data_IF_157626063960
#
_entry.id   IF_157626063960
#
_cell.length_a   1.000
_cell.length_b   1.000
_cell.length_c   1.000
_cell.angle_alpha   90.00
_cell.angle_beta   90.00
_cell.angle_gamma   90.00
#
_symmetry.space_group_name_H-M   'P 1'
#
loop_
_entity.id
_entity.type
_entity.pdbx_description
1 polymer ?
#
# COMPACT_ATOMS: atom_id res chain seq x y z
N UNK A 1 29.42 40.08 -24.29
CA UNK A 1 30.14 38.96 -24.96
C UNK A 1 29.66 37.92 -23.69
N UNK A 2 29.92 36.26 -24.54
CA UNK A 2 29.38 35.00 -24.54
C UNK A 2 27.90 34.83 -24.45
N UNK A 3 27.58 34.66 -26.30
CA UNK A 3 26.41 33.54 -26.72
C UNK A 3 26.17 32.19 -26.09
N UNK A 4 24.90 31.58 -26.52
CA UNK A 4 24.44 30.55 -27.01
C UNK A 4 25.04 29.36 -26.09
N UNK A 5 24.03 28.37 -25.45
CA UNK A 5 24.13 27.34 -24.97
C UNK A 5 23.46 26.24 -26.95
N UNK A 6 24.24 25.49 -27.36
CA UNK A 6 23.83 24.60 -28.49
C UNK A 6 22.87 23.49 -28.17
N UNK A 7 22.40 23.09 -29.26
CA UNK A 7 21.49 21.92 -29.53
C UNK A 7 22.35 21.02 -29.52
N UNK A 8 21.90 19.85 -28.69
CA UNK A 8 22.67 18.04 -28.11
C UNK A 8 21.27 18.10 -29.19
N UNK A 9 21.81 17.40 -30.43
CA UNK A 9 20.84 16.26 -31.20
C UNK A 9 21.54 15.51 -30.89
N UNK A 10 20.20 14.34 -30.44
CA UNK A 10 20.46 12.89 -30.52
C UNK A 10 20.15 12.40 -31.59
N UNK A 11 21.36 11.42 -31.98
CA UNK A 11 21.53 10.57 -33.28
C UNK A 11 20.79 9.67 -33.13
N UNK A 12 19.91 9.61 -34.12
CA UNK A 12 19.52 7.80 -34.17
C UNK A 12 20.56 7.07 -35.20
N UNK A 13 20.52 5.97 -34.55
CA UNK A 13 21.29 4.37 -35.45
C UNK A 13 20.11 3.85 -35.95
N UNK A 14 20.23 3.65 -37.28
CA UNK A 14 19.51 2.38 -37.93
C UNK A 14 19.53 1.38 -37.78
N UNK A 15 18.70 0.06 -37.38
CA UNK A 15 19.01 -1.06 -37.40
C UNK A 15 18.64 -1.81 -38.43
N UNK A 16 19.89 -2.10 -38.99
CA UNK A 16 20.22 -3.28 -40.41
C UNK A 16 21.14 -4.50 -39.92
N UNK A 17 21.11 -5.57 -39.97
CA UNK A 17 21.43 -6.57 -40.24
C UNK A 17 22.19 -7.15 -39.34
N UNK A 18 21.81 -8.55 -38.48
CA UNK A 18 21.83 -9.86 -38.35
C UNK A 18 20.81 -10.76 -38.56
N UNK A 19 21.01 -11.71 -39.82
CA UNK A 19 20.19 -12.85 -39.90
C UNK A 19 21.39 -13.69 -39.71
N UNK A 20 20.83 -14.60 -38.42
CA UNK A 20 21.40 -15.97 -38.03
C UNK A 20 21.19 -16.79 -37.44
N UNK A 21 20.47 -17.76 -38.55
CA UNK A 21 19.46 -18.91 -37.99
C UNK A 21 19.67 -19.08 -36.71
N UNK A 22 18.38 -19.85 -36.44
CA UNK A 22 17.96 -20.34 -34.94
C UNK A 22 17.55 -21.34 -35.30
N UNK A 23 17.53 -22.90 -35.30
CA UNK A 23 16.50 -24.06 -35.22
C UNK A 23 16.57 -24.16 -33.60
N UNK A 24 15.60 -25.26 -33.75
CA UNK A 24 15.23 -25.52 -31.77
C UNK A 24 14.42 -24.61 -31.06
N UNK A 25 12.99 -24.85 -31.46
CA UNK A 25 12.10 -24.50 -30.15
C UNK A 25 12.37 -24.46 -28.99
N UNK A 26 12.46 -23.07 -28.73
CA UNK A 26 12.13 -22.74 -27.54
C UNK A 26 10.85 -22.27 -27.14
N UNK A 27 9.36 -22.95 -26.42
CA UNK A 27 7.84 -22.80 -25.90
C UNK A 27 8.38 -21.15 -25.59
N UNK A 28 7.49 -20.36 -26.60
CA UNK A 28 7.30 -18.86 -26.12
C UNK A 28 5.62 -19.19 -25.19
N UNK A 29 6.31 -20.04 -23.99
CA UNK A 29 5.03 -19.74 -22.50
C UNK A 29 4.41 -18.55 -22.57
N UNK A 30 3.55 -18.14 -23.70
CA UNK A 30 2.99 -16.71 -23.61
C UNK A 30 2.68 -16.04 -21.96
N UNK A 31 3.10 -14.30 -22.51
CA UNK A 31 3.03 -14.26 -20.98
C UNK A 31 1.52 -13.40 -20.65
N UNK A 32 0.23 -13.78 -21.45
CA UNK A 32 -0.98 -13.71 -21.57
C UNK A 32 -1.71 -14.69 -20.16
N UNK A 33 -0.97 -15.28 -20.05
CA UNK A 33 -1.69 -16.09 -18.95
C UNK A 33 -1.99 -15.85 -17.29
N UNK A 34 -1.48 -14.84 -16.93
CA UNK A 34 -1.06 -14.33 -15.89
C UNK A 34 -2.16 -13.67 -15.64
N UNK A 35 -2.26 -12.47 -16.99
CA UNK A 35 -3.05 -11.09 -16.74
C UNK A 35 -4.50 -11.18 -16.23
N UNK A 36 -5.20 -12.95 -17.03
CA UNK A 36 -6.60 -13.20 -16.80
C UNK A 36 -7.11 -13.93 -15.36
N UNK A 37 -6.29 -14.52 -14.66
CA UNK A 37 -6.46 -14.87 -12.93
C UNK A 37 -6.44 -13.31 -12.15
N UNK A 38 -5.73 -12.73 -12.76
CA UNK A 38 -5.82 -11.19 -11.66
C UNK A 38 -7.00 -10.46 -12.18
N UNK A 39 -7.88 -10.69 -13.39
CA UNK A 39 -8.94 -10.15 -13.56
C UNK A 39 -10.32 -10.41 -13.09
N UNK A 40 -9.92 -11.51 -13.05
CA UNK A 40 -10.77 -12.65 -12.27
C UNK A 40 -11.31 -11.99 -10.91
N UNK A 41 -9.58 -12.08 -10.04
CA UNK A 41 -10.21 -11.97 -8.63
C UNK A 41 -10.31 -10.76 -8.29
N UNK A 42 -10.39 -9.92 -8.75
CA UNK A 42 -10.70 -8.27 -8.80
C UNK A 42 -12.11 -8.56 -8.72
N UNK A 43 -12.49 -8.98 -9.53
CA UNK A 43 -14.32 -9.02 -9.97
C UNK A 43 -15.30 -9.78 -9.07
N UNK A 44 -14.32 -10.82 -8.55
CA UNK A 44 -15.43 -11.53 -7.54
C UNK A 44 -15.14 -10.89 -5.96
N UNK A 45 -14.13 -9.82 -5.80
CA UNK A 45 -13.44 -8.91 -4.60
C UNK A 45 -15.34 -7.77 -5.06
N UNK A 46 -14.82 -7.18 -5.89
CA UNK A 46 -16.08 -5.75 -6.35
C UNK A 46 -17.61 -6.73 -5.98
N UNK A 47 -18.15 -7.28 -7.03
CA UNK A 47 -19.00 -8.20 -6.11
C UNK A 47 -19.45 -8.25 -4.80
N UNK A 48 -18.52 -9.30 -4.00
CA UNK A 48 -18.40 -9.03 -2.44
C UNK A 48 -18.84 -7.79 -1.82
N UNK A 49 -17.84 -6.68 -1.94
CA UNK A 49 -18.10 -5.55 -1.69
C UNK A 49 -19.28 -4.90 -1.79
N UNK A 50 -19.59 -4.58 -3.30
CA UNK A 50 -21.00 -4.66 -3.45
C UNK A 50 -22.06 -4.58 -3.04
N UNK A 51 -21.99 -5.92 -2.35
CA UNK A 51 -23.52 -6.35 -1.53
C UNK A 51 -23.24 -6.13 -0.28
N UNK A 52 -22.52 -5.11 0.14
CA UNK A 52 -22.43 -4.32 1.32
C UNK A 52 -23.34 -3.46 2.08
N UNK A 53 -24.65 -3.71 2.78
CA UNK A 53 -25.99 -2.87 2.97
C UNK A 53 -25.15 -1.66 3.81
N UNK A 54 -24.10 -1.74 4.39
CA UNK A 54 -23.94 -0.75 5.46
C UNK A 54 -22.45 0.42 5.32
N UNK A 55 -22.38 1.14 6.09
CA UNK A 55 -20.58 1.65 5.84
C UNK A 55 -19.51 0.43 5.91
N UNK A 56 -18.88 -0.11 5.04
CA UNK A 56 -17.66 -0.80 5.21
C UNK A 56 -15.97 -0.72 5.07
N UNK A 57 -15.33 -1.13 5.95
CA UNK A 57 -14.30 -0.93 5.36
C UNK A 57 -13.62 -2.59 5.45
N UNK A 58 -12.48 -2.99 3.86
CA UNK A 58 -11.99 -4.16 3.64
C UNK A 58 -11.05 -3.73 3.82
N UNK A 59 -9.98 -4.60 4.14
CA UNK A 59 -8.55 -4.79 3.99
C UNK A 59 -7.78 -5.82 2.89
N UNK A 60 -7.54 -5.09 1.53
CA UNK A 60 -6.96 -5.92 0.47
C UNK A 60 -5.40 -6.26 0.40
N UNK A 61 -4.89 -7.22 0.58
CA UNK A 61 -3.80 -8.01 0.39
C UNK A 61 -2.73 -7.56 -0.58
N UNK A 62 -1.89 -7.71 -1.19
CA UNK A 62 -0.43 -8.03 -2.28
C UNK A 62 -1.28 -8.47 -3.35
N UNK A 63 -1.61 -9.68 -2.81
CA UNK A 63 -2.04 -10.82 -3.53
C UNK A 63 -3.18 -10.22 -3.97
N UNK A 64 -4.19 -9.32 -4.04
CA UNK A 64 -5.66 -9.15 -3.97
C UNK A 64 -6.74 -10.16 -3.60
N UNK A 65 -6.35 -10.41 -2.64
CA UNK A 65 -7.51 -10.70 -1.50
C UNK A 65 -7.49 -10.40 -0.36
N UNK A 66 -9.49 -9.99 -0.12
CA UNK A 66 -9.51 -9.79 1.56
C UNK A 66 -8.66 -10.38 2.10
N UNK A 67 -8.24 -9.78 3.12
CA UNK A 67 -7.51 -10.01 4.29
C UNK A 67 -8.75 -9.92 5.48
N UNK A 68 -8.71 -11.17 6.35
CA UNK A 68 -9.59 -10.87 7.33
C UNK A 68 -8.57 -11.13 8.77
N UNK A 69 -7.68 -11.01 8.86
CA UNK A 69 -6.43 -10.81 9.72
C UNK A 69 -5.55 -9.90 10.14
N UNK A 70 -4.52 -9.67 10.89
CA UNK A 70 -3.96 -8.54 10.74
C UNK A 70 -3.17 -7.84 10.18
N UNK A 71 -2.82 -6.59 9.94
CA UNK A 71 -1.86 -5.94 8.93
C UNK A 71 -0.47 -6.71 9.04
N UNK A 72 0.32 -7.71 8.50
CA UNK A 72 1.57 -7.82 8.63
C UNK A 72 2.84 -7.06 7.81
N UNK A 73 3.30 -6.29 8.58
CA UNK A 73 4.65 -5.67 7.95
C UNK A 73 5.87 -6.74 7.62
N UNK A 74 5.78 -7.77 7.97
CA UNK A 74 6.85 -8.83 7.76
C UNK A 74 7.82 -8.22 8.95
N UNK A 75 9.51 -8.35 8.10
CA UNK A 75 10.53 -7.47 8.40
C UNK A 75 10.82 -5.73 7.93
N UNK A 76 10.03 -5.15 9.06
CA UNK A 76 10.71 -4.18 8.47
C UNK A 76 11.89 -3.16 9.05
N UNK A 77 12.48 -2.25 7.94
CA UNK A 77 13.81 -2.16 8.23
C UNK A 77 13.44 -0.30 8.63
N UNK A 78 13.41 0.44 9.86
CA UNK A 78 13.32 1.95 10.39
C UNK A 78 14.70 2.32 10.67
N UNK A 79 14.42 4.02 10.11
CA UNK A 79 15.41 5.00 10.48
C UNK A 79 14.89 5.73 11.44
N UNK A 80 15.37 5.68 12.75
CA UNK A 80 15.83 6.71 13.55
C UNK A 80 15.96 7.80 12.94
N UNK A 81 14.89 8.92 12.61
CA UNK A 81 15.31 10.22 12.72
C UNK A 81 14.80 11.16 13.36
N UNK A 82 15.01 12.58 13.47
CA UNK A 82 14.45 13.59 14.43
C UNK A 82 13.09 13.66 13.96
N UNK A 83 12.61 13.00 13.83
CA UNK A 83 10.90 13.52 13.14
C UNK A 83 10.25 12.76 14.25
N UNK A 84 8.97 13.41 14.33
CA UNK A 84 8.49 12.97 15.64
C UNK A 84 7.37 11.43 15.42
N UNK A 85 7.64 11.53 14.14
CA UNK A 85 6.54 10.20 13.63
C UNK A 85 7.23 9.50 12.42
N UNK A 86 7.28 8.12 12.28
CA UNK A 86 8.03 7.11 11.41
C UNK A 86 6.33 7.18 10.60
N UNK A 87 6.87 6.59 9.63
CA UNK A 87 5.19 6.43 8.31
C UNK A 87 5.96 4.93 7.27
N UNK A 88 5.15 3.74 7.84
CA UNK A 88 5.78 2.45 7.60
C UNK A 88 4.75 2.50 6.62
N UNK A 89 5.31 2.09 5.56
CA UNK A 89 4.59 1.68 3.85
C UNK A 89 3.99 0.49 3.60
N UNK A 90 2.83 -0.01 3.42
CA UNK A 90 2.35 -1.55 3.44
C UNK A 90 1.95 -1.80 1.55
N UNK A 91 2.18 -2.71 1.75
CA UNK A 91 1.34 -3.29 0.39
C UNK A 91 -0.21 -3.48 0.50
N UNK A 92 -0.96 -3.34 1.74
CA UNK A 92 -2.21 -3.49 1.83
C UNK A 92 -2.89 -2.14 1.02
N UNK A 93 -4.24 -2.61 0.46
CA UNK A 93 -5.23 -1.63 0.24
C UNK A 93 -6.54 -1.51 0.89
N UNK A 94 -6.73 -0.35 1.62
CA UNK A 94 -8.51 -0.17 1.88
C UNK A 94 -9.26 -0.02 1.01
N UNK A 95 -10.54 -0.58 1.19
CA UNK A 95 -11.45 0.24 0.08
C UNK A 95 -12.50 -0.21 1.18
N UNK A 96 -13.63 1.31 1.00
CA UNK A 96 -14.73 1.95 1.96
C UNK A 96 -15.84 1.83 0.76
N UNK A 97 -16.66 1.54 1.29
CA UNK A 97 -18.14 1.77 0.24
C UNK A 97 -19.38 2.08 1.77
N UNK A 98 -19.34 2.66 1.12
CA UNK A 98 -20.15 3.92 -0.16
C UNK A 98 -18.75 4.27 -0.43
N UNK A 99 -18.69 5.10 -1.43
CA UNK A 99 -17.39 5.72 -2.23
C UNK A 99 -17.36 7.22 -1.76
N UNK A 100 -18.82 7.47 -1.25
CA UNK A 100 -19.05 8.96 -1.08
C UNK A 100 -18.13 8.85 0.34
N UNK A 101 -18.18 7.97 1.26
CA UNK A 101 -17.31 8.23 2.84
C UNK A 101 -16.06 8.80 2.80
N UNK A 102 -15.71 9.46 3.69
CA UNK A 102 -14.66 10.35 3.80
C UNK A 102 -13.68 9.95 5.04
N UNK A 103 -12.36 9.32 5.00
CA UNK A 103 -11.93 9.19 5.85
C UNK A 103 -10.72 10.33 6.47
N UNK A 104 -11.13 11.11 7.80
CA UNK A 104 -10.13 12.10 8.80
C UNK A 104 -9.13 11.37 8.82
N UNK A 105 -8.03 12.23 8.75
CA UNK A 105 -6.89 12.32 9.09
C UNK A 105 -6.49 12.22 10.50
N UNK A 106 -6.14 10.54 11.22
CA UNK A 106 -5.56 10.79 12.63
C UNK A 106 -4.34 10.91 13.28
N UNK A 107 -4.16 11.57 14.38
CA UNK A 107 -3.04 12.33 14.63
C UNK A 107 -2.76 11.19 15.67
N UNK A 108 -1.59 10.52 15.12
CA UNK A 108 -0.42 9.85 16.38
C UNK A 108 -0.29 8.17 15.63
N UNK A 109 -0.04 7.50 16.79
CA UNK A 109 0.11 5.94 16.24
C UNK A 109 -1.10 5.25 16.31
N UNK A 110 -1.41 5.32 14.59
CA UNK A 110 -2.69 5.07 14.17
C UNK A 110 -2.46 4.69 12.54
N UNK A 111 -3.45 3.71 11.81
CA UNK A 111 -3.25 3.25 10.55
C UNK A 111 -3.51 4.34 9.45
N UNK A 112 -2.74 5.02 8.87
CA UNK A 112 -3.08 6.30 7.96
C UNK A 112 -2.75 5.93 6.54
N UNK A 113 -3.77 6.78 5.71
CA UNK A 113 -4.38 6.19 4.46
C UNK A 113 -4.13 7.12 3.27
N UNK A 114 -3.82 7.11 2.24
CA UNK A 114 -3.36 8.01 1.03
C UNK A 114 -4.82 7.64 -0.20
N UNK A 115 -5.31 8.35 -0.89
CA UNK A 115 -6.32 8.18 -1.63
C UNK A 115 -5.90 7.74 -2.96
N UNK A 116 -6.52 6.08 -3.63
CA UNK A 116 -5.78 5.45 -4.79
C UNK A 116 -6.87 5.53 -5.53
N UNK A 117 -6.22 4.90 -7.15
CA UNK A 117 -7.33 4.44 -8.01
C UNK A 117 -8.04 3.59 -7.45
N UNK A 118 -9.23 3.79 -7.50
CA UNK A 118 -10.57 2.77 -7.38
C UNK A 118 -10.67 1.24 -7.94
N UNK A 119 -10.31 0.36 -6.83
CA UNK A 119 -10.00 -0.51 -7.65
C UNK A 119 -11.59 -1.21 -7.60
N UNK A 120 -12.77 -0.64 -7.28
CA UNK A 120 -14.01 -1.33 -7.02
C UNK A 120 -15.29 -0.26 -7.29
N UNK A 121 -16.16 0.03 -8.70
CA UNK A 121 -16.77 0.47 -9.08
C UNK A 121 -17.99 1.22 -7.70
N UNK A 122 -18.29 2.16 -6.96
CA UNK A 122 -19.32 2.96 -6.40
C UNK A 122 -18.59 2.69 -4.81
N UNK A 123 -17.32 2.35 -4.81
CA UNK A 123 -16.04 2.53 -3.24
C UNK A 123 -15.08 3.44 -3.89
N UNK A 124 -14.09 3.76 -2.57
CA UNK A 124 -13.26 4.43 -2.91
C UNK A 124 -11.60 3.64 -1.92
N UNK A 125 -11.17 4.00 -2.77
CA UNK A 125 -10.00 2.89 -2.35
C UNK A 125 -8.85 3.59 -1.77
N UNK A 126 -7.75 3.24 -1.06
CA UNK A 126 -6.86 3.73 -0.21
C UNK A 126 -5.72 2.79 -0.03
N UNK A 127 -4.52 3.12 -0.72
CA UNK A 127 -3.05 2.94 -0.02
C UNK A 127 -2.72 2.88 1.41
N UNK A 128 -2.48 1.87 2.08
CA UNK A 128 -2.23 1.59 3.64
C UNK A 128 -0.96 1.50 4.47
N UNK A 129 -1.01 2.56 5.25
CA UNK A 129 0.38 2.57 5.77
C UNK A 129 0.37 2.71 7.12
N UNK A 130 0.80 2.52 8.22
CA UNK A 130 1.26 2.61 9.62
C UNK A 130 2.08 3.68 10.27
N UNK A 131 1.41 4.18 10.87
CA UNK A 131 2.32 5.87 11.33
C UNK A 131 2.35 5.27 13.12
N UNK A 132 3.83 5.60 13.61
CA UNK A 132 4.18 5.90 14.65
C UNK A 132 4.33 6.80 15.22
N UNK A 133 4.38 7.13 16.67
CA UNK A 133 4.55 8.21 17.23
C UNK A 133 6.55 7.72 17.49
N UNK A 134 7.54 8.72 17.31
CA UNK A 134 8.61 8.49 17.81
C UNK A 134 8.87 9.10 18.98
N UNK A 135 7.89 8.96 20.19
CA UNK A 135 8.11 8.99 21.41
C UNK A 135 9.42 8.30 22.35
N UNK A 136 10.35 8.69 21.86
CA UNK A 136 11.79 8.71 22.57
C UNK A 136 12.69 9.94 22.48
N UNK A 137 13.02 10.36 22.92
CA UNK A 137 14.09 11.41 23.42
C UNK A 137 15.51 10.86 23.82
N UNK A 138 15.80 9.69 23.49
CA UNK A 138 16.91 9.16 23.85
C UNK A 138 17.17 8.07 23.02
N UNK A 139 17.92 8.65 22.21
CA UNK A 139 18.50 8.30 20.81
C UNK A 139 19.46 6.89 21.41
N UNK A 140 19.62 6.87 21.99
CA UNK A 140 20.74 5.80 22.57
C UNK A 140 20.70 4.29 23.52
N UNK A 141 18.74 4.59 23.85
CA UNK A 141 18.34 3.21 23.89
C UNK A 141 17.50 3.01 22.81
N UNK A 142 18.02 1.76 22.48
CA UNK A 142 18.22 1.00 20.94
C UNK A 142 18.32 -0.64 21.35
N UNK A 143 18.19 -0.63 22.77
CA UNK A 143 18.29 -2.26 23.27
C UNK A 143 17.19 -3.57 22.90
N UNK A 144 15.74 -2.59 22.55
CA UNK A 144 14.96 -3.00 22.31
C UNK A 144 14.89 -3.93 20.46
N UNK A 145 15.56 -3.71 19.89
CA UNK A 145 15.76 -3.82 18.54
C UNK A 145 16.53 -4.79 17.85
N UNK A 146 16.20 -5.91 16.90
CA UNK A 146 14.91 -6.13 16.83
C UNK A 146 14.02 -6.24 17.50
N UNK A 147 12.87 -5.73 17.75
CA UNK A 147 11.49 -6.21 18.52
C UNK A 147 10.15 -6.88 17.52
N UNK A 148 9.58 -7.65 18.10
CA UNK A 148 8.21 -8.26 17.51
C UNK A 148 7.20 -7.06 17.77
N UNK A 149 6.45 -6.51 17.19
CA UNK A 149 5.42 -5.63 16.96
C UNK A 149 4.21 -6.46 16.77
N UNK A 150 3.26 -6.32 18.04
CA UNK A 150 2.22 -7.01 18.33
C UNK A 150 1.34 -5.90 18.98
N UNK A 151 0.48 -5.17 17.86
CA UNK A 151 -0.36 -3.85 18.80
C UNK A 151 -1.48 -3.55 18.27
N UNK A 152 -2.43 -2.90 18.75
CA UNK A 152 -3.86 -2.74 18.20
C UNK A 152 -3.35 -1.26 17.70
N UNK A 153 -3.81 -1.51 16.25
CA UNK A 153 -3.58 0.24 15.93
C UNK A 153 -5.10 0.74 15.02
N UNK A 154 -5.35 2.01 15.79
CA UNK A 154 -7.11 2.63 15.22
C UNK A 154 -6.99 2.33 14.04
N UNK A 155 -7.83 2.71 12.96
CA UNK A 155 -8.12 2.83 11.75
C UNK A 155 -8.73 4.40 11.73
N UNK A 156 -8.56 5.02 10.84
CA UNK A 156 -9.26 6.90 11.22
C UNK A 156 -10.23 6.85 11.51
N UNK A 157 -11.35 7.65 11.89
CA UNK A 157 -12.47 7.92 11.87
C UNK A 157 -12.69 8.61 10.15
N UNK A 158 -14.49 7.63 9.95
CA UNK A 158 -15.19 7.79 8.66
C UNK A 158 -15.98 8.54 9.18
N UNK A 159 -16.26 9.69 8.07
CA UNK A 159 -17.44 10.31 8.04
C UNK A 159 -18.26 9.83 6.80
N UNK A 160 -19.55 10.42 7.40
CA UNK A 160 -20.48 10.19 5.50
C UNK A 160 -20.93 11.74 5.41
N UNK A 161 -20.17 12.54 4.53
CA UNK A 161 -21.12 13.93 4.35
C UNK A 161 -22.48 14.31 3.92
N UNK A 162 -23.33 12.92 3.86
CA UNK A 162 -24.60 12.91 3.55
C UNK A 162 -25.35 12.50 4.89
N UNK A 163 -24.38 12.49 6.13
CA UNK A 163 -25.09 12.29 7.52
C UNK A 163 -24.49 13.86 8.35
N UNK A 164 -25.29 14.48 9.15
CA UNK A 164 -24.76 15.41 9.90
C UNK A 164 -24.02 14.02 11.25
N UNK A 165 -24.23 12.97 11.60
CA UNK A 165 -24.03 12.22 12.36
C UNK A 165 -22.58 11.39 12.32
N UNK A 166 -21.72 11.27 12.82
CA UNK A 166 -20.86 9.94 12.65
C UNK A 166 -21.52 8.29 12.17
N UNK A 167 -21.17 8.24 11.54
CA UNK A 167 -20.93 6.98 10.47
C UNK A 167 -20.69 5.64 11.64
N UNK A 168 -21.04 4.35 11.88
CA UNK A 168 -21.15 3.47 12.12
C UNK A 168 -20.24 2.35 11.07
N UNK A 169 -18.73 2.39 11.27
CA UNK A 169 -18.38 1.01 10.18
C UNK A 169 -18.43 0.40 10.79
N UNK A 170 -18.47 -0.63 9.27
CA UNK A 170 -17.67 -2.30 9.97
C UNK A 170 -16.67 -2.81 9.34
N UNK A 171 -15.46 -3.22 10.31
CA UNK A 171 -14.20 -3.66 9.63
C UNK A 171 -13.95 -5.10 9.42
N UNK A 172 -14.33 -5.51 8.70
CA UNK A 172 -13.39 -6.82 8.31
C UNK A 172 -12.29 -7.43 8.09
N UNK A 173 -11.25 -6.90 9.24
CA UNK A 173 -10.04 -7.45 9.20
C UNK A 173 -9.58 -6.96 10.84
N UNK A 174 -8.88 -7.52 10.91
CA UNK A 174 -8.47 -7.34 12.85
C UNK A 174 -7.37 -6.18 12.52
N UNK A 175 -7.95 -4.84 13.50
CA UNK A 175 -7.48 -3.24 13.32
C UNK A 175 -6.53 -3.75 14.46
N UNK A 176 -5.36 -4.61 13.94
CA UNK A 176 -4.49 -4.74 14.77
C UNK A 176 -2.83 -5.44 13.68
N UNK A 177 -1.80 -4.63 14.09
CA UNK A 177 -0.35 -4.88 13.41
C UNK A 177 0.68 -5.96 14.01
N UNK A 178 1.02 -6.51 13.48
CA UNK A 178 1.87 -7.76 13.48
C UNK A 178 3.30 -7.18 12.55
N UNK A 179 4.54 -7.53 13.18
CA UNK A 179 5.79 -7.66 12.18
C UNK A 179 6.96 -7.69 13.31
N UNK A 180 8.19 -7.06 12.65
CA UNK A 180 9.40 -7.39 13.10
C UNK A 180 9.88 -5.85 13.01
N UNK A 181 10.36 -5.07 13.37
CA UNK A 181 10.93 -3.81 13.14
C UNK A 181 12.69 -3.70 13.94
N UNK A 182 13.43 -3.12 12.67
CA UNK A 182 14.90 -3.34 12.90
C UNK A 182 15.21 -2.19 12.50
N UNK A 183 16.76 -2.05 13.47
CA UNK A 183 17.15 -0.74 12.92
C UNK A 183 18.25 -1.02 11.55
N UNK A 184 17.64 -0.17 10.58
CA UNK A 184 18.61 -0.49 9.43
C UNK A 184 19.44 0.65 9.49
N UNK A 185 19.73 1.57 10.09
CA UNK A 185 21.27 1.80 10.30
C UNK A 185 22.24 1.38 10.73
N UNK A 186 21.95 -0.11 11.43
CA UNK A 186 22.39 -1.03 12.18
C UNK A 186 23.32 -2.36 11.27
N UNK A 187 24.34 -2.38 10.59
CA UNK A 187 24.64 -3.68 9.93
C UNK A 187 24.46 -4.64 10.72
N UNK A 188 23.27 -5.55 10.77
CA UNK A 188 23.30 -6.58 11.38
C UNK A 188 23.63 -8.02 10.77
#
# INVERSE_FOLDING_TARGET
MIPQLKNNEVKFISPEKLKRLIPMSLALLSPYLLAGEHESKINSICRLIASSKSPTVFLIDKSKNISTGPINLGKYGYINNDEDYNVILTDYKVIITPARLKVIPCAGSCLSVKKAKSLCPGTATYDLAYTRINKRRDINDLSWLPFKVDTYATFPDVEDPASPYPVGVTYHFEQRIVGEMYDASKKH
#
